data_IF_721548034175
#
_entry.id   IF_721548034175
#
_cell.length_a   1.000
_cell.length_b   1.000
_cell.length_c   1.000
_cell.angle_alpha   90.00
_cell.angle_beta   90.00
_cell.angle_gamma   90.00
#
_symmetry.space_group_name_H-M   'P 1'
#
loop_
_entity.id
_entity.type
_entity.pdbx_description
1 polymer ?
#
# COMPACT_ATOMS: atom_id res chain seq x y z
N UNK A 1 20.39 -5.69 12.88
CA UNK A 1 20.65 -7.08 12.00
C UNK A 1 19.38 -7.20 11.05
N UNK A 2 19.25 -6.88 9.78
CA UNK A 2 17.58 -7.12 9.22
C UNK A 2 17.84 -8.24 8.76
N UNK A 3 16.82 -8.73 9.39
CA UNK A 3 16.46 -10.16 9.23
C UNK A 3 16.18 -10.31 7.62
N UNK A 4 16.91 -10.38 6.69
CA UNK A 4 16.90 -11.08 5.35
C UNK A 4 16.38 -11.73 5.01
N UNK A 5 15.02 -11.99 4.54
CA UNK A 5 13.47 -12.55 4.39
C UNK A 5 14.01 -13.83 3.54
N UNK A 6 14.51 -14.40 4.03
CA UNK A 6 14.97 -16.25 3.83
C UNK A 6 13.82 -16.79 4.27
N UNK A 7 12.76 -17.73 2.75
CA UNK A 7 11.73 -18.37 3.22
C UNK A 7 12.39 -19.93 3.26
N UNK A 8 13.81 -20.29 3.14
CA UNK A 8 14.33 -21.38 3.00
C UNK A 8 14.31 -22.08 4.49
N UNK A 9 14.12 -20.79 5.66
CA UNK A 9 14.26 -21.10 6.85
C UNK A 9 13.04 -22.13 7.57
N UNK A 10 12.00 -21.40 7.16
CA UNK A 10 10.84 -21.74 7.66
C UNK A 10 10.40 -23.39 7.25
N UNK A 11 10.80 -23.72 6.10
CA UNK A 11 10.58 -24.80 5.23
C UNK A 11 11.65 -26.11 5.20
N UNK A 12 13.02 -25.30 5.74
CA UNK A 12 13.76 -26.57 6.32
C UNK A 12 13.45 -27.25 7.48
N UNK A 13 12.59 -26.44 8.79
CA UNK A 13 12.58 -26.82 9.89
C UNK A 13 13.31 -26.56 10.90
N UNK A 14 14.77 -25.61 10.49
CA UNK A 14 15.52 -24.69 11.42
C UNK A 14 14.85 -23.97 12.49
N UNK A 15 13.67 -23.50 12.27
CA UNK A 15 12.95 -22.48 13.27
C UNK A 15 11.15 -23.08 13.06
N UNK A 16 10.74 -23.08 14.11
CA UNK A 16 8.91 -22.82 13.89
C UNK A 16 8.22 -22.00 13.02
N UNK A 17 7.70 -22.75 11.91
CA UNK A 17 6.97 -21.62 10.79
C UNK A 17 6.01 -20.55 11.16
N UNK A 18 5.50 -20.42 12.79
CA UNK A 18 4.96 -19.33 13.11
C UNK A 18 5.59 -18.59 13.55
N UNK A 19 6.51 -19.20 14.52
CA UNK A 19 7.75 -17.80 14.84
C UNK A 19 8.59 -17.32 13.81
N UNK A 20 8.64 -17.92 13.02
CA UNK A 20 9.28 -16.85 11.39
C UNK A 20 8.24 -15.73 10.62
N UNK A 21 7.12 -16.47 10.55
CA UNK A 21 6.14 -15.27 9.98
C UNK A 21 5.46 -14.80 10.72
N UNK A 22 5.58 -14.75 11.80
CA UNK A 22 5.59 -13.48 13.19
C UNK A 22 6.49 -12.32 13.32
N UNK A 23 7.58 -13.21 13.29
CA UNK A 23 8.68 -12.40 13.47
C UNK A 23 8.99 -10.88 12.26
N UNK A 24 8.89 -11.89 10.96
CA UNK A 24 9.09 -10.98 9.64
C UNK A 24 8.15 -9.97 9.60
N UNK A 25 6.63 -10.23 9.57
CA UNK A 25 5.67 -9.93 9.95
C UNK A 25 5.42 -8.34 10.46
N UNK A 26 5.98 -8.28 12.16
CA UNK A 26 6.09 -7.29 13.09
C UNK A 26 7.43 -6.90 12.47
N UNK A 27 8.54 -7.25 12.44
CA UNK A 27 9.82 -6.90 12.38
C UNK A 27 9.50 -5.91 11.13
N UNK A 28 9.18 -6.26 10.20
CA UNK A 28 9.34 -5.65 8.50
C UNK A 28 8.00 -5.67 7.78
N UNK A 29 7.34 -6.40 7.19
CA UNK A 29 6.69 -6.35 6.51
C UNK A 29 5.25 -5.07 6.72
N UNK A 30 4.99 -5.19 8.35
CA UNK A 30 3.95 -4.02 8.79
C UNK A 30 4.75 -2.81 8.93
N UNK A 31 5.92 -2.31 9.11
CA UNK A 31 6.37 -1.35 9.45
C UNK A 31 7.01 -0.70 7.32
N UNK A 32 7.35 -1.81 6.92
CA UNK A 32 7.49 -1.36 5.62
C UNK A 32 6.01 -0.79 4.26
N UNK A 33 5.25 -1.77 4.95
CA UNK A 33 4.03 -1.50 4.35
C UNK A 33 2.79 -0.13 4.74
N UNK A 34 3.11 0.00 6.01
CA UNK A 34 3.00 1.16 6.66
C UNK A 34 4.09 2.63 5.92
N UNK A 35 5.00 2.69 5.77
CA UNK A 35 5.95 3.48 4.90
C UNK A 35 5.20 4.06 3.62
N UNK A 36 4.90 2.59 2.45
CA UNK A 36 4.27 2.64 1.86
C UNK A 36 3.34 3.44 1.28
N UNK A 37 2.04 3.23 2.81
CA UNK A 37 0.55 3.47 2.52
C UNK A 37 0.67 4.97 2.80
N UNK A 38 1.76 5.44 3.60
CA UNK A 38 1.51 7.17 3.92
C UNK A 38 2.12 7.52 2.62
N UNK A 39 3.08 7.26 1.92
CA UNK A 39 3.43 7.94 0.35
C UNK A 39 2.39 7.97 -0.28
N UNK A 40 1.81 6.65 -0.40
CA UNK A 40 0.76 6.68 -1.55
C UNK A 40 -1.07 7.05 -0.47
N UNK A 41 -0.67 7.88 0.34
CA UNK A 41 -1.78 8.87 0.76
C UNK A 41 -1.30 10.02 0.64
N UNK A 42 -0.03 9.98 1.03
CA UNK A 42 0.20 11.83 0.42
C UNK A 42 0.47 11.75 -1.19
N UNK A 43 0.79 11.40 -1.66
CA UNK A 43 0.46 11.21 -3.37
C UNK A 43 -0.58 11.60 -3.40
N UNK A 44 -1.69 10.90 -3.16
CA UNK A 44 -3.30 11.41 -3.77
C UNK A 44 -3.33 12.56 -3.44
N UNK A 45 -3.37 12.73 -1.86
CA UNK A 45 -3.54 14.55 -1.20
C UNK A 45 -3.19 15.41 -1.92
N UNK A 46 -1.60 15.07 -2.53
CA UNK A 46 -1.30 15.93 -3.63
C UNK A 46 -1.73 16.00 -5.08
N UNK A 47 -2.48 14.97 -5.38
CA UNK A 47 -3.26 14.88 -6.68
C UNK A 47 -4.34 15.92 -6.54
N UNK A 48 -5.13 15.96 -5.67
CA UNK A 48 -6.39 16.05 -5.58
C UNK A 48 -5.96 17.79 -4.99
N UNK A 49 -5.33 17.76 -4.33
CA UNK A 49 -4.94 19.28 -3.57
C UNK A 49 -4.42 20.27 -5.18
N UNK A 50 -3.72 19.51 -6.33
CA UNK A 50 -3.28 19.97 -7.66
C UNK A 50 -3.74 19.95 -8.63
N UNK A 51 -5.24 19.30 -8.20
CA UNK A 51 -6.28 19.56 -9.23
C UNK A 51 -5.89 18.65 -10.27
N UNK A 52 -5.07 17.45 -10.30
CA UNK A 52 -4.47 16.79 -11.53
C UNK A 52 -5.34 16.05 -12.68
N UNK A 53 -6.51 15.77 -11.95
CA UNK A 53 -7.40 15.56 -13.26
C UNK A 53 -7.50 16.31 -13.85
N UNK A 54 -8.17 17.61 -13.99
CA UNK A 54 -8.70 19.09 -14.77
C UNK A 54 -6.76 19.05 -15.35
N UNK A 55 -5.28 18.81 -15.15
CA UNK A 55 -4.36 19.05 -15.76
C UNK A 55 -4.73 17.62 -16.93
N UNK A 56 -4.51 16.18 -16.27
CA UNK A 56 -4.98 14.85 -17.16
C UNK A 56 -6.13 15.50 -18.38
N UNK A 57 -7.34 15.94 -17.74
CA UNK A 57 -8.19 16.19 -18.90
C UNK A 57 -7.74 17.14 -20.20
N UNK A 58 -7.18 18.23 -19.84
CA UNK A 58 -6.79 19.10 -20.31
C UNK A 58 -5.63 18.79 -21.66
N UNK A 59 -4.61 17.69 -20.85
CA UNK A 59 -3.70 17.07 -21.84
C UNK A 59 -4.49 16.58 -22.89
N UNK A 60 -5.59 15.20 -22.24
CA UNK A 60 -5.85 14.48 -23.14
C UNK A 60 -6.90 15.17 -24.16
N UNK A 61 -7.55 16.73 -24.11
CA UNK A 61 -8.32 17.27 -25.23
C UNK A 61 -7.10 17.95 -25.72
N UNK A 62 -5.82 18.23 -25.58
CA UNK A 62 -5.13 18.18 -26.06
C UNK A 62 -4.37 17.79 -27.32
N UNK A 63 -4.20 16.45 -26.77
CA UNK A 63 -3.95 15.79 -27.40
C UNK A 63 -2.03 15.46 -26.98
N UNK A 64 -1.64 15.88 -25.80
CA UNK A 64 -0.26 16.00 -25.33
C UNK A 64 -0.14 14.93 -24.17
N UNK A 65 1.31 14.87 -23.76
CA UNK A 65 1.51 14.07 -22.79
C UNK A 65 1.86 14.89 -21.69
N UNK A 66 1.13 14.52 -20.15
CA UNK A 66 1.32 15.26 -19.07
C UNK A 66 2.62 14.71 -18.47
N UNK A 67 3.63 15.62 -18.14
CA UNK A 67 5.29 14.67 -17.56
C UNK A 67 5.73 13.79 -18.45
N UNK A 68 5.47 13.50 -19.18
CA UNK A 68 5.81 12.62 -20.42
C UNK A 68 4.81 11.67 -20.66
N UNK A 69 3.73 11.24 -19.77
CA UNK A 69 2.96 9.95 -19.69
C UNK A 69 1.60 10.56 -20.59
N UNK A 70 0.71 9.41 -20.69
CA UNK A 70 -0.33 9.73 -21.60
C UNK A 70 -1.78 9.80 -20.65
N UNK A 71 -2.68 10.82 -20.84
CA UNK A 71 -3.54 10.73 -19.77
C UNK A 71 -4.09 9.61 -19.71
N UNK A 72 -4.00 8.66 -20.46
CA UNK A 72 -4.92 7.21 -19.99
C UNK A 72 -3.81 6.63 -18.72
N UNK A 73 -2.52 6.68 -18.85
CA UNK A 73 -1.63 6.07 -17.83
C UNK A 73 -2.00 6.97 -16.92
N UNK A 74 -2.13 8.67 -16.27
CA UNK A 74 -2.72 8.82 -15.41
C UNK A 74 -4.34 8.79 -15.06
N UNK A 75 -4.77 8.38 -15.46
CA UNK A 75 -6.40 8.30 -15.56
C UNK A 75 -6.59 6.32 -14.50
N UNK A 76 -5.43 5.46 -15.04
CA UNK A 76 -5.23 4.16 -13.97
C UNK A 76 -4.57 4.94 -13.00
N UNK A 77 -3.39 5.18 -12.57
CA UNK A 77 -3.03 5.40 -11.93
C UNK A 77 -4.08 6.51 -10.76
N UNK A 78 -4.80 7.85 -10.95
CA UNK A 78 -5.60 8.25 -10.09
C UNK A 78 -6.63 7.22 -9.63
N UNK A 79 -7.46 6.12 -10.43
CA UNK A 79 -8.25 5.21 -10.34
C UNK A 79 -7.58 4.50 -9.44
N UNK A 80 -6.69 3.70 -9.52
CA UNK A 80 -5.91 2.95 -8.54
C UNK A 80 -5.67 3.46 -7.18
N UNK A 81 -5.16 4.77 -7.48
CA UNK A 81 -4.86 5.43 -5.68
C UNK A 81 -6.58 5.08 -5.07
N UNK A 82 -7.16 5.71 -5.97
CA UNK A 82 -9.01 5.99 -5.47
C UNK A 82 -8.99 4.69 -5.04
N UNK A 83 -9.28 3.82 -5.53
CA UNK A 83 -9.95 2.27 -5.38
C UNK A 83 -9.13 1.43 -4.24
N UNK A 84 -7.68 1.96 -3.92
CA UNK A 84 -6.83 1.41 -2.87
C UNK A 84 -7.51 2.53 -1.79
N UNK A 85 -7.50 3.08 -1.39
CA UNK A 85 -8.27 3.81 -0.56
C UNK A 85 -9.51 3.68 0.33
N UNK A 86 -10.62 3.50 -1.01
CA UNK A 86 -11.81 2.64 -0.96
C UNK A 86 -11.67 1.24 -0.22
N UNK A 87 -10.93 0.33 -0.69
CA UNK A 87 -10.33 -0.52 -0.20
C UNK A 87 -10.21 -0.87 1.64
N UNK A 88 -8.85 -0.03 1.46
CA UNK A 88 -8.32 0.48 2.76
C UNK A 88 -9.12 0.50 3.61
N UNK A 89 -10.33 1.50 3.75
CA UNK A 89 -11.45 1.88 4.44
C UNK A 89 -12.72 1.24 4.41
N UNK A 90 -12.87 -0.54 3.52
CA UNK A 90 -14.19 -0.65 3.49
C UNK A 90 -14.02 -2.08 4.72
N UNK A 91 -14.96 -2.68 5.29
CA UNK A 91 -14.47 -3.58 6.61
C UNK A 91 -14.30 -4.64 5.94
N UNK A 92 -13.66 -5.73 6.33
CA UNK A 92 -13.58 -7.10 5.84
C UNK A 92 -14.36 -7.93 6.64
N UNK A 93 -15.73 -8.37 6.10
CA UNK A 93 -16.73 -8.65 7.21
C UNK A 93 -16.69 -9.82 7.93
N UNK A 94 -15.70 -10.63 7.62
CA UNK A 94 -14.99 -12.21 8.08
C UNK A 94 -14.53 -11.48 9.99
N UNK A 95 -13.72 -10.35 9.41
CA UNK A 95 -12.88 -10.13 10.86
C UNK A 95 -13.56 -9.00 11.04
N UNK A 96 -14.76 -8.01 10.92
CA UNK A 96 -15.25 -6.93 11.86
C UNK A 96 -14.38 -5.75 11.49
N UNK A 97 -12.92 -5.58 10.87
CA UNK A 97 -12.14 -4.92 10.51
C UNK A 97 -12.11 -4.16 8.93
N UNK A 98 -11.52 -3.05 8.97
CA UNK A 98 -10.89 -2.16 7.71
C UNK A 98 -9.14 -3.01 7.46
N UNK A 99 -8.93 -3.24 6.23
CA UNK A 99 -7.51 -3.26 6.20
C UNK A 99 -6.75 -2.32 6.61
N UNK A 100 -7.19 -0.81 6.96
CA UNK A 100 -6.32 -0.02 7.53
C UNK A 100 -5.83 -0.07 8.90
N UNK A 101 -7.50 -0.61 9.31
CA UNK A 101 -6.91 -0.94 11.02
C UNK A 101 -6.49 -2.35 11.31
N UNK A 102 -6.01 -2.86 10.70
CA UNK A 102 -5.14 -4.27 10.39
C UNK A 102 -3.57 -3.85 10.08
N UNK A 103 -3.68 -3.21 8.81
CA UNK A 103 -2.59 -2.94 8.33
C UNK A 103 -1.60 -2.15 8.98
N UNK A 104 -2.33 -0.90 9.47
CA UNK A 104 -1.45 0.57 10.36
C UNK A 104 -1.10 0.00 11.85
N UNK A 105 -1.76 -0.98 12.79
CA UNK A 105 -2.15 -1.09 13.79
C UNK A 105 -0.59 -1.52 14.49
N UNK A 106 -0.46 -1.44 15.30
CA UNK A 106 0.86 -1.64 16.44
C UNK A 106 0.30 -3.08 16.87
N UNK A 107 0.96 -3.98 16.65
CA UNK A 107 0.88 -5.50 17.56
C UNK A 107 1.98 -5.51 18.71
N UNK A 108 2.07 -5.41 19.46
CA UNK A 108 2.59 -6.05 21.01
C UNK A 108 2.48 -7.56 21.18
N UNK A 109 3.61 -7.74 21.41
CA UNK A 109 3.38 -9.06 21.93
C UNK A 109 2.51 -9.59 22.84
N UNK A 110 1.90 -10.43 22.72
CA UNK A 110 0.87 -10.55 24.18
C UNK A 110 1.18 -11.85 24.77
N UNK A 111 1.85 -11.79 25.95
CA UNK A 111 2.23 -12.36 26.79
C UNK A 111 1.37 -14.26 27.23
#
# INVERSE_FOLDING_TARGET
MAIIFDPNRALTGDQPAADYISGVVVSQALPALRMLLSTLTGLQSTWHANGIEAQVEAAATAGVNLAGYSPEVWGDWGTTLTELQVWLQTPIESIGKTPAQVLLRQYPREG
#
